data_IF_666913679940
#
_entry.id   IF_666913679940
#
_cell.length_a   1.000
_cell.length_b   1.000
_cell.length_c   1.000
_cell.angle_alpha   90.00
_cell.angle_beta   90.00
_cell.angle_gamma   90.00
#
_symmetry.space_group_name_H-M   'P 1'
#
loop_
_entity.id
_entity.type
_entity.pdbx_description
1 polymer ?
#
# COMPACT_ATOMS: atom_id res chain seq x y z
N UNK A 1 15.89 -16.27 -19.27
CA UNK A 1 15.03 -16.38 -20.86
C UNK A 1 14.04 -15.17 -20.45
N UNK A 2 14.08 -15.11 -19.24
CA UNK A 2 12.42 -14.18 -19.41
C UNK A 2 12.68 -12.75 -19.20
N UNK A 3 13.93 -12.51 -19.29
CA UNK A 3 14.31 -10.95 -19.62
C UNK A 3 14.24 -10.41 -20.66
N UNK A 4 13.77 -11.11 -21.84
CA UNK A 4 13.07 -10.52 -23.14
C UNK A 4 11.64 -10.35 -23.14
N UNK A 5 10.71 -11.05 -22.55
CA UNK A 5 9.39 -11.07 -22.90
C UNK A 5 8.28 -9.86 -21.94
N UNK A 6 9.07 -9.57 -21.17
CA UNK A 6 8.56 -8.38 -19.71
C UNK A 6 8.74 -7.09 -19.99
N UNK A 7 9.35 -6.89 -21.48
CA UNK A 7 10.00 -5.24 -21.43
C UNK A 7 8.17 -4.39 -22.07
N UNK A 8 7.95 -5.19 -22.54
CA UNK A 8 6.45 -4.34 -23.22
C UNK A 8 5.20 -4.09 -22.80
N UNK A 9 4.75 -5.13 -22.01
CA UNK A 9 3.02 -5.69 -21.18
C UNK A 9 3.83 -4.51 -19.45
N UNK A 10 4.76 -4.73 -19.10
CA UNK A 10 4.76 -4.80 -17.47
C UNK A 10 4.81 -3.23 -17.15
N UNK A 11 4.05 -3.19 -15.85
CA UNK A 11 3.86 -2.37 -14.88
C UNK A 11 4.71 -1.50 -14.45
N UNK A 12 5.78 -1.52 -15.34
CA UNK A 12 6.38 -0.35 -15.04
C UNK A 12 6.91 0.62 -16.16
N UNK A 13 6.30 1.90 -15.17
CA UNK A 13 6.66 3.11 -16.46
C UNK A 13 8.18 3.29 -16.77
N UNK A 14 8.64 4.39 -18.04
CA UNK A 14 10.36 4.49 -18.25
C UNK A 14 10.24 5.37 -16.87
N UNK A 15 11.25 5.75 -16.46
CA UNK A 15 11.53 6.19 -15.20
C UNK A 15 11.71 7.78 -15.90
N UNK A 16 12.09 8.37 -16.89
CA UNK A 16 11.90 9.65 -17.41
C UNK A 16 10.70 10.12 -17.46
N UNK A 17 9.63 9.62 -17.60
CA UNK A 17 7.94 9.86 -17.79
C UNK A 17 7.63 10.09 -16.91
N UNK A 18 8.26 9.07 -15.66
CA UNK A 18 7.44 8.72 -14.17
C UNK A 18 7.97 9.84 -13.82
N UNK A 19 9.26 10.68 -13.63
CA UNK A 19 9.74 11.90 -13.14
C UNK A 19 9.19 13.29 -13.78
N UNK A 20 8.69 13.01 -15.38
CA UNK A 20 7.91 14.34 -15.49
C UNK A 20 6.69 13.94 -14.74
N UNK A 21 5.79 13.26 -14.99
CA UNK A 21 4.66 13.44 -14.76
C UNK A 21 4.68 13.17 -13.04
N UNK A 22 5.46 12.85 -11.81
CA UNK A 22 5.75 13.03 -11.25
C UNK A 22 5.60 14.97 -10.65
N UNK A 23 6.62 15.55 -11.79
CA UNK A 23 6.89 17.05 -11.39
C UNK A 23 5.15 17.88 -12.22
N UNK A 24 4.79 17.12 -12.96
CA UNK A 24 3.41 17.75 -13.54
C UNK A 24 2.59 17.81 -12.05
N UNK A 25 2.37 16.81 -11.62
CA UNK A 25 1.24 16.75 -10.10
C UNK A 25 1.79 17.23 -9.37
N UNK A 26 3.14 17.63 -8.66
CA UNK A 26 3.76 18.10 -7.41
C UNK A 26 2.83 19.12 -6.68
N UNK A 27 2.21 20.18 -7.51
CA UNK A 27 1.42 21.35 -6.80
C UNK A 27 -0.47 20.22 -6.89
N UNK A 28 -0.54 19.56 -7.19
CA UNK A 28 -1.92 18.68 -6.78
C UNK A 28 -2.46 17.89 -5.73
N UNK A 29 -3.47 17.69 -5.37
CA UNK A 29 -3.33 16.43 -4.49
C UNK A 29 -3.13 15.29 -5.47
N UNK A 30 -2.74 14.43 -5.46
CA UNK A 30 -2.37 13.01 -5.59
C UNK A 30 -2.12 11.80 -4.84
N UNK A 31 -2.07 10.64 -5.88
CA UNK A 31 -1.44 9.38 -5.72
C UNK A 31 -0.76 8.82 -6.16
N UNK A 32 0.25 8.02 -6.15
CA UNK A 32 1.64 7.79 -6.65
C UNK A 32 1.64 6.39 -6.11
N UNK A 33 1.76 5.40 -7.36
CA UNK A 33 2.19 3.82 -6.59
C UNK A 33 3.73 3.43 -6.99
N UNK A 34 4.75 3.73 -6.02
CA UNK A 34 6.15 3.42 -6.10
C UNK A 34 6.42 2.39 -6.25
N UNK A 35 5.94 0.93 -5.82
CA UNK A 35 5.90 -0.47 -5.65
C UNK A 35 5.83 -0.69 -4.42
N UNK A 36 4.97 -2.37 -4.40
CA UNK A 36 4.74 -2.94 -3.38
C UNK A 36 3.45 -2.74 -2.34
N UNK A 37 3.87 -2.21 -1.08
CA UNK A 37 2.81 -0.94 -0.84
C UNK A 37 3.03 -0.10 -0.26
N UNK A 38 4.32 0.76 -1.00
CA UNK A 38 5.44 1.70 -1.05
C UNK A 38 4.07 2.92 -2.07
N UNK A 39 3.24 3.84 -1.49
CA UNK A 39 2.56 5.07 -2.11
C UNK A 39 3.17 6.51 -1.87
N UNK A 40 3.43 7.36 -2.47
CA UNK A 40 2.75 8.77 -2.00
C UNK A 40 1.51 9.24 -2.26
N UNK A 41 1.23 9.99 -1.19
CA UNK A 41 0.06 10.30 -1.18
C UNK A 41 0.06 12.13 -1.14
N UNK A 42 -0.52 12.86 -1.39
CA UNK A 42 -0.29 14.46 -1.40
C UNK A 42 -1.80 14.51 -1.28
N UNK A 43 -2.09 15.52 -0.01
CA UNK A 43 -3.66 15.73 0.24
C UNK A 43 -3.25 17.17 0.39
N UNK A 44 -3.65 17.95 0.28
CA UNK A 44 -2.61 19.60 0.25
C UNK A 44 -1.52 19.77 0.74
N UNK A 45 -1.40 20.56 2.03
CA UNK A 45 0.53 21.12 2.53
C UNK A 45 0.83 19.31 2.78
N UNK A 46 0.00 18.13 2.89
CA UNK A 46 0.55 17.19 3.78
C UNK A 46 1.40 15.62 2.40
N UNK A 47 2.25 15.77 2.04
CA UNK A 47 3.20 14.53 1.27
C UNK A 47 2.94 13.36 2.84
N UNK A 48 2.68 12.37 2.29
CA UNK A 48 2.41 11.07 3.35
C UNK A 48 3.10 9.59 2.24
N UNK A 49 4.06 9.11 3.44
CA UNK A 49 4.64 7.90 2.25
C UNK A 49 4.01 6.62 3.58
N UNK A 50 3.62 5.22 2.64
CA UNK A 50 2.99 4.43 2.88
C UNK A 50 4.14 3.49 3.25
N UNK A 51 4.50 2.73 4.04
CA UNK A 51 5.53 1.31 3.96
C UNK A 51 6.76 1.53 2.92
N UNK A 52 7.78 2.19 3.23
CA UNK A 52 8.47 2.54 2.19
C UNK A 52 9.48 1.61 2.25
N UNK A 53 10.13 1.07 1.26
CA UNK A 53 10.96 -0.29 1.15
C UNK A 53 11.37 0.08 -0.54
N UNK A 54 12.24 0.77 0.01
CA UNK A 54 13.73 0.53 -1.40
C UNK A 54 15.06 -0.28 -1.33
N UNK A 55 15.00 -1.05 -0.71
CA UNK A 55 15.67 -2.38 -0.45
C UNK A 55 15.95 -3.38 -1.88
N UNK A 56 16.73 -3.96 -2.43
CA UNK A 56 16.87 -4.85 -3.07
C UNK A 56 16.32 -5.94 -2.97
N UNK A 57 16.16 -6.56 -1.53
CA UNK A 57 15.79 -7.58 -0.98
C UNK A 57 14.44 -7.15 0.35
N UNK A 58 13.56 -8.38 -0.23
CA UNK A 58 12.73 -8.08 1.54
C UNK A 58 13.26 -9.18 2.71
N UNK A 59 14.33 -8.85 3.41
CA UNK A 59 14.71 -10.12 4.30
C UNK A 59 15.46 -9.10 5.07
N UNK A 60 16.42 -10.15 5.93
CA UNK A 60 17.76 -9.24 6.59
C UNK A 60 19.03 -9.24 5.88
N UNK A 61 19.71 -8.06 5.66
CA UNK A 61 20.82 -8.12 4.93
C UNK A 61 20.76 -8.30 3.34
N UNK A 62 21.21 -8.96 2.74
CA UNK A 62 21.22 -9.26 1.36
C UNK A 62 20.12 -10.74 1.37
N UNK A 63 19.06 -11.15 2.29
CA UNK A 63 18.67 -12.65 2.38
C UNK A 63 17.48 -11.98 2.52
N UNK A 64 16.08 -12.86 2.16
CA UNK A 64 14.79 -12.81 1.87
C UNK A 64 14.49 -12.61 -0.30
N UNK A 65 12.81 -12.48 -0.28
CA UNK A 65 12.88 -12.33 -1.73
C UNK A 65 13.90 -11.46 -2.30
N UNK A 66 14.49 -11.16 -3.44
CA UNK A 66 14.48 -10.31 -4.33
C UNK A 66 13.49 -9.35 -5.21
N UNK A 67 13.76 -8.25 -4.88
CA UNK A 67 13.05 -7.02 -5.91
C UNK A 67 12.86 -7.55 -7.19
N UNK A 68 11.97 -7.54 -7.92
CA UNK A 68 11.60 -8.11 -9.24
C UNK A 68 11.76 -6.62 -10.13
N UNK A 69 11.00 -5.59 -9.47
CA UNK A 69 10.74 -4.12 -9.95
C UNK A 69 11.54 -3.13 -9.37
N UNK A 70 12.26 -2.95 -9.98
CA UNK A 70 12.80 -1.45 -9.21
C UNK A 70 11.78 -0.40 -8.76
N UNK A 71 12.16 0.33 -7.67
CA UNK A 71 10.80 1.63 -7.02
C UNK A 71 11.53 2.43 -8.15
N UNK A 72 9.56 2.95 -8.20
CA UNK A 72 9.53 4.12 -8.99
C UNK A 72 9.87 5.33 -9.07
N UNK A 73 10.29 5.69 -7.97
CA UNK A 73 11.69 7.10 -7.38
C UNK A 73 12.66 6.32 -6.81
N UNK A 74 13.77 6.97 -6.33
CA UNK A 74 14.98 6.62 -5.64
C UNK A 74 14.58 7.97 -4.30
N UNK A 75 15.30 7.37 -3.38
CA UNK A 75 14.94 8.21 -2.30
C UNK A 75 15.32 9.76 -2.11
N UNK A 76 16.02 9.96 -2.90
CA UNK A 76 16.62 11.19 -3.40
C UNK A 76 15.82 11.81 -4.07
N UNK A 77 15.26 11.37 -4.78
CA UNK A 77 14.16 12.00 -5.75
C UNK A 77 12.80 12.28 -4.98
N UNK A 78 12.47 11.38 -3.56
CA UNK A 78 11.33 11.85 -3.10
C UNK A 78 11.05 13.46 -2.65
N UNK A 79 9.80 13.79 -2.69
CA UNK A 79 9.20 15.10 -2.29
C UNK A 79 9.54 15.40 -0.94
N UNK A 80 9.24 16.03 0.31
CA UNK A 80 9.64 16.46 1.75
C UNK A 80 8.26 15.74 1.84
N UNK A 81 8.47 14.60 2.66
CA UNK A 81 7.54 13.99 3.42
C UNK A 81 7.22 14.66 5.26
N UNK A 82 5.68 14.84 5.07
CA UNK A 82 4.71 15.32 6.17
C UNK A 82 4.71 14.48 7.02
N UNK A 83 4.12 12.98 6.83
CA UNK A 83 4.15 12.17 7.01
C UNK A 83 4.38 10.53 6.67
N UNK A 84 5.02 9.94 7.84
CA UNK A 84 5.60 8.55 7.85
C UNK A 84 4.59 7.62 7.98
N UNK A 85 3.93 6.59 7.27
CA UNK A 85 3.03 5.35 7.90
C UNK A 85 3.30 3.99 7.56
N UNK A 86 3.48 3.35 8.58
CA UNK A 86 4.43 1.72 9.10
C UNK A 86 2.81 0.47 9.40
N UNK A 87 2.53 -0.27 8.71
CA UNK A 87 1.47 -0.44 8.90
C UNK A 87 2.08 -2.38 9.81
N UNK A 88 3.08 -2.62 9.61
CA UNK A 88 3.38 -3.42 10.24
C UNK A 88 5.12 -4.38 10.51
N UNK A 89 5.64 -4.71 10.96
CA UNK A 89 7.20 -5.43 11.21
C UNK A 89 7.74 -6.36 9.81
N UNK A 90 6.59 -6.77 8.88
CA UNK A 90 7.19 -7.89 7.92
C UNK A 90 8.82 -7.31 7.46
N UNK A 91 9.12 -7.81 6.16
CA UNK A 91 10.64 -6.78 5.90
C UNK A 91 10.45 -6.44 4.47
N UNK A 92 9.23 -6.52 3.96
CA UNK A 92 8.63 -6.09 2.88
C UNK A 92 7.85 -4.67 3.02
N UNK A 93 8.06 -4.61 4.34
CA UNK A 93 6.88 -3.13 4.52
C UNK A 93 8.20 -2.41 5.66
N UNK A 94 8.36 -2.65 6.63
CA UNK A 94 9.36 -2.52 7.66
C UNK A 94 10.83 -2.32 7.24
N UNK A 95 11.43 -1.83 5.66
CA UNK A 95 12.13 -2.00 5.69
C UNK A 95 13.86 -1.24 6.37
N UNK A 96 14.57 -1.80 7.22
CA UNK A 96 15.45 -0.90 8.16
C UNK A 96 16.42 -0.05 7.48
N UNK A 97 17.20 -0.39 6.08
CA UNK A 97 17.84 0.15 5.20
C UNK A 97 16.92 1.85 4.74
N UNK A 98 15.95 1.39 4.41
CA UNK A 98 15.02 2.65 3.90
C UNK A 98 15.17 3.51 5.33
N UNK A 99 14.60 3.11 6.40
CA UNK A 99 14.75 3.93 7.54
C UNK A 99 15.41 4.38 8.24
N UNK A 100 16.62 3.92 7.82
CA UNK A 100 18.12 4.60 8.14
C UNK A 100 18.48 5.71 7.08
N UNK A 101 18.30 5.42 5.82
CA UNK A 101 18.42 6.23 4.81
C UNK A 101 17.92 7.25 4.75
N UNK A 102 16.21 7.18 5.12
CA UNK A 102 15.25 8.00 4.73
C UNK A 102 15.65 9.40 5.29
N UNK A 103 15.43 10.63 3.90
CA UNK A 103 15.76 12.26 4.36
C UNK A 103 15.26 12.49 5.39
N UNK A 104 13.89 12.53 5.42
CA UNK A 104 13.35 13.37 6.05
C UNK A 104 12.82 12.97 7.69
N UNK A 105 14.05 13.02 8.63
CA UNK A 105 13.73 12.52 9.65
C UNK A 105 12.75 13.67 10.57
N UNK A 106 12.82 14.31 10.04
CA UNK A 106 11.21 15.51 10.94
C UNK A 106 9.70 15.52 10.84
N UNK A 107 10.12 14.32 9.93
CA UNK A 107 8.22 13.44 9.20
C UNK A 107 7.96 12.88 10.71
N UNK A 108 6.27 13.52 10.75
CA UNK A 108 5.78 13.23 12.08
C UNK A 108 5.66 11.43 10.93
N UNK A 109 6.20 10.03 12.29
CA UNK A 109 5.56 8.78 12.55
C UNK A 109 4.75 8.25 12.83
N UNK A 110 3.62 7.92 11.99
CA UNK A 110 2.73 6.87 12.90
C UNK A 110 2.68 5.28 12.66
N UNK A 111 2.91 4.63 13.33
CA UNK A 111 2.86 3.05 13.42
C UNK A 111 2.36 2.34 14.13
N UNK A 112 2.47 1.36 14.46
CA UNK A 112 1.91 0.17 15.44
C UNK A 112 3.05 0.26 16.75
N UNK A 113 2.01 0.04 17.96
CA UNK A 113 2.63 -0.24 19.14
C UNK A 113 3.75 -1.19 19.44
N UNK A 114 4.81 -0.86 20.13
CA UNK A 114 5.73 -1.71 19.80
C UNK A 114 7.43 -1.01 18.65
N UNK A 115 6.92 -0.72 17.81
CA UNK A 115 7.79 -0.41 16.72
C UNK A 115 8.57 1.04 16.96
N UNK A 116 8.31 1.85 17.55
CA UNK A 116 8.89 2.96 17.69
C UNK A 116 10.69 2.88 17.83
N UNK A 117 10.99 1.65 18.31
CA UNK A 117 12.24 1.31 18.95
C UNK A 117 13.16 1.30 17.31
N UNK A 118 12.97 1.10 16.68
CA UNK A 118 13.32 1.25 15.07
C UNK A 118 13.64 2.70 14.69
N UNK A 119 13.01 3.34 15.54
CA UNK A 119 12.25 4.97 14.76
C UNK A 119 13.56 6.11 15.61
N UNK A 120 14.03 5.56 16.39
CA UNK A 120 15.17 6.16 17.10
C UNK A 120 15.96 7.49 16.80
N UNK A 121 15.82 8.08 15.24
CA UNK A 121 16.41 8.73 14.44
C UNK A 121 15.44 9.60 14.40
N UNK A 122 14.32 9.75 14.11
CA UNK A 122 12.75 10.67 14.03
C UNK A 122 12.31 11.45 15.12
N UNK A 123 12.42 12.53 15.09
CA UNK A 123 11.91 13.45 16.02
C UNK A 123 10.32 13.31 16.32
N UNK A 124 9.28 12.73 15.38
CA UNK A 124 8.12 12.91 15.96
C UNK A 124 7.62 11.32 15.64
N UNK A 125 7.68 10.55 16.61
CA UNK A 125 6.81 9.08 16.46
C UNK A 125 5.85 8.73 17.42
N UNK A 126 5.03 8.15 16.67
CA UNK A 126 3.91 7.62 17.49
C UNK A 126 3.09 6.89 16.90
N UNK A 127 3.41 5.65 18.59
CA UNK A 127 3.03 4.53 18.27
C UNK A 127 1.20 4.39 19.23
N UNK A 128 0.63 3.50 17.86
CA UNK A 128 -0.71 3.33 17.78
C UNK A 128 -1.69 2.11 17.95
N UNK A 129 -2.37 2.28 18.82
CA UNK A 129 -3.06 1.20 19.21
C UNK A 129 -4.25 1.30 18.24
N UNK A 130 -4.58 -0.30 18.01
CA UNK A 130 -6.66 0.01 17.53
C UNK A 130 -7.30 0.97 17.93
N UNK A 131 -8.23 1.80 16.85
CA UNK A 131 -9.52 2.92 17.25
C UNK A 131 -8.38 3.75 17.37
N UNK A 132 -6.98 4.07 17.71
CA UNK A 132 -6.44 5.59 17.99
C UNK A 132 -6.73 6.41 16.75
N UNK A 133 -7.41 7.60 16.90
CA UNK A 133 -7.14 8.57 16.03
C UNK A 133 -5.66 9.86 16.38
N UNK A 134 -5.11 9.85 15.46
CA UNK A 134 -4.28 11.05 15.45
C UNK A 134 -4.79 12.36 14.51
N UNK A 135 -5.14 13.63 15.27
CA UNK A 135 -5.38 14.71 14.22
C UNK A 135 -3.62 15.35 13.99
N UNK A 136 -3.28 15.22 12.62
CA UNK A 136 -2.24 15.64 11.81
C UNK A 136 -2.50 17.27 11.51
N UNK A 137 -3.57 17.65 11.09
CA UNK A 137 -3.86 19.37 11.16
C UNK A 137 -5.18 19.53 10.94
N UNK A 138 -5.73 20.52 10.70
CA UNK A 138 -7.00 21.13 11.02
C UNK A 138 -7.90 20.04 9.47
N UNK A 139 -7.72 20.00 8.96
CA UNK A 139 -8.27 18.95 7.71
C UNK A 139 -7.69 17.57 7.40
N UNK A 140 -6.86 16.82 8.07
CA UNK A 140 -6.61 15.50 8.35
C UNK A 140 -6.49 14.88 9.24
N UNK A 141 -6.86 14.18 9.83
CA UNK A 141 -7.10 13.17 10.80
C UNK A 141 -6.77 11.65 10.22
N UNK A 142 -6.00 10.79 10.62
CA UNK A 142 -5.29 9.06 10.60
C UNK A 142 -5.89 8.36 11.93
N UNK A 143 -6.87 7.66 11.32
CA UNK A 143 -7.43 6.51 12.54
C UNK A 143 -6.21 5.14 12.15
N UNK A 144 -5.72 4.56 13.28
CA UNK A 144 -5.22 3.25 13.12
C UNK A 144 -6.37 2.22 13.28
N UNK A 145 -6.96 1.02 12.39
CA UNK A 145 -7.35 0.01 12.53
C UNK A 145 -7.17 -0.85 12.40
N UNK A 146 -7.66 -2.15 13.18
CA UNK A 146 -7.12 -3.85 13.28
C UNK A 146 -7.32 -4.15 12.04
N UNK A 147 -6.60 -5.13 11.70
CA UNK A 147 -6.32 -5.95 10.39
C UNK A 147 -6.40 -7.41 10.67
N UNK A 148 -6.66 -8.82 9.62
CA UNK A 148 -6.46 -10.04 9.94
C UNK A 148 -5.18 -10.20 9.19
N UNK A 149 -4.07 -9.81 10.51
CA UNK A 149 -2.46 -10.24 9.97
C UNK A 149 -1.77 -10.55 10.91
N UNK A 150 -0.77 -10.67 11.02
CA UNK A 150 0.70 -10.94 12.00
C UNK A 150 1.67 -10.31 11.91
N UNK A 151 2.49 -10.50 12.79
CA UNK A 151 3.75 -9.75 13.02
C UNK A 151 5.03 -10.90 13.68
N UNK A 152 5.82 -10.55 12.20
CA UNK A 152 7.12 -11.27 13.23
C UNK A 152 8.40 -10.95 12.24
N UNK A 153 9.49 -10.62 13.18
CA UNK A 153 10.91 -10.47 12.36
C UNK A 153 12.02 -11.17 12.99
N UNK A 154 12.02 -11.80 13.66
CA UNK A 154 12.83 -12.68 14.40
C UNK A 154 12.23 -14.05 15.05
N UNK A 155 13.20 -14.90 15.45
CA UNK A 155 12.33 -16.30 15.74
C UNK A 155 11.19 -16.36 17.07
N UNK A 156 11.79 -15.42 17.85
CA UNK A 156 10.96 -15.07 19.12
C UNK A 156 9.77 -13.71 19.23
N UNK A 157 10.16 -13.20 18.12
CA UNK A 157 9.03 -12.06 18.62
C UNK A 157 7.31 -12.10 17.12
N UNK A 158 7.17 -12.76 17.44
CA UNK A 158 5.81 -13.83 16.98
C UNK A 158 4.68 -12.99 17.34
N UNK A 159 4.04 -12.09 17.02
CA UNK A 159 3.08 -10.90 17.22
C UNK A 159 3.18 -10.17 18.95
N UNK A 160 4.13 -9.81 19.16
CA UNK A 160 4.99 -8.87 20.13
C UNK A 160 4.62 -7.44 19.38
N UNK A 161 4.87 -7.14 18.28
CA UNK A 161 4.33 -6.14 18.25
C UNK A 161 2.51 -5.86 17.36
N UNK A 162 2.22 -4.81 17.21
CA UNK A 162 0.94 -4.46 16.50
C UNK A 162 1.06 -4.23 14.89
N UNK A 163 0.00 -4.44 14.25
CA UNK A 163 -0.09 -4.15 13.27
C UNK A 163 -1.73 -3.61 12.48
N UNK A 164 -1.93 -2.89 11.43
CA UNK A 164 -3.41 -2.90 11.11
C UNK A 164 -3.47 -1.62 10.18
N UNK A 165 -4.67 -1.12 9.68
CA UNK A 165 -4.69 -0.13 8.49
C UNK A 165 -4.91 1.05 9.02
N UNK A 166 -4.48 2.01 8.54
CA UNK A 166 -4.54 3.54 8.39
C UNK A 166 -5.60 4.09 7.44
N UNK A 167 -6.53 4.71 8.04
CA UNK A 167 -7.72 5.04 7.53
C UNK A 167 -7.54 6.45 7.86
N UNK A 168 -7.10 7.53 5.90
CA UNK A 168 -6.74 8.67 6.17
C UNK A 168 -8.18 9.40 5.64
N UNK A 169 -8.58 10.39 6.89
CA UNK A 169 -9.55 11.32 6.41
C UNK A 169 -9.22 13.19 5.94
N UNK A 170 -9.21 13.01 5.23
CA UNK A 170 -9.07 14.66 4.76
C UNK A 170 -10.37 15.02 4.20
N UNK A 171 -10.78 16.50 4.70
CA UNK A 171 -11.95 17.13 4.17
C UNK A 171 -12.85 16.29 4.48
N UNK A 172 -13.06 15.23 5.11
CA UNK A 172 -14.00 14.38 4.91
C UNK A 172 -13.69 12.81 3.70
N UNK A 173 -13.36 13.23 2.99
CA UNK A 173 -12.69 12.40 2.07
C UNK A 173 -11.72 11.13 2.56
N UNK A 174 -12.39 9.80 2.29
CA UNK A 174 -11.32 8.70 3.55
C UNK A 174 -10.82 7.66 2.55
N UNK A 175 -9.25 7.85 3.04
CA UNK A 175 -8.75 7.13 1.94
C UNK A 175 -8.35 5.75 3.21
N UNK A 176 -8.60 4.66 2.74
CA UNK A 176 -8.28 3.36 3.97
C UNK A 176 -6.95 2.94 3.04
N UNK A 177 -5.92 2.66 3.64
CA UNK A 177 -4.39 2.31 3.22
C UNK A 177 -4.24 0.97 3.97
N UNK A 178 -4.54 -0.28 3.50
CA UNK A 178 -5.05 -1.34 3.84
C UNK A 178 -3.37 -1.87 4.41
N UNK A 179 -3.04 -2.83 5.81
CA UNK A 179 -2.12 -3.66 6.32
C UNK A 179 -2.45 -4.80 5.63
N UNK A 180 -1.13 -5.69 4.97
CA UNK A 180 -1.32 -7.13 4.34
C UNK A 180 -2.47 -7.37 5.15
N UNK A 181 -3.58 -8.15 4.38
CA UNK A 181 -4.57 -8.72 5.16
C UNK A 181 -5.30 -9.78 4.68
N UNK A 182 -5.40 -11.30 5.15
CA UNK A 182 -6.88 -11.98 4.76
C UNK A 182 -7.90 -11.79 5.13
N UNK A 183 -8.80 -12.46 4.73
CA UNK A 183 -10.55 -12.08 4.91
C UNK A 183 -10.66 -12.47 6.29
N UNK A 184 -11.69 -11.23 7.14
CA UNK A 184 -12.62 -11.56 7.85
C UNK A 184 -13.54 -10.56 8.45
N UNK A 185 -14.70 -10.85 9.37
CA UNK A 185 -15.48 -10.05 9.73
C UNK A 185 -15.73 -8.68 9.60
N UNK A 186 -14.13 -8.51 10.80
CA UNK A 186 -14.03 -6.84 11.12
C UNK A 186 -14.45 -5.78 9.76
N UNK A 187 -13.76 -6.47 8.60
CA UNK A 187 -14.05 -5.03 7.66
C UNK A 187 -15.27 -5.17 7.00
N UNK A 188 -16.58 -5.69 7.49
CA UNK A 188 -18.07 -5.05 7.44
C UNK A 188 -18.27 -4.42 8.60
N UNK A 189 -17.59 -5.32 10.11
CA UNK A 189 -17.43 -4.07 11.46
C UNK A 189 -17.07 -2.37 10.89
N UNK A 190 -15.93 -2.67 10.28
CA UNK A 190 -15.39 -1.09 9.72
C UNK A 190 -16.30 -0.68 8.96
N UNK A 191 -16.70 -1.28 7.64
CA UNK A 191 -17.39 -0.72 6.69
C UNK A 191 -18.73 -0.27 7.45
N UNK A 192 -19.04 -0.75 8.55
CA UNK A 192 -20.86 0.16 9.44
C UNK A 192 -20.02 1.42 10.07
N UNK A 193 -18.90 0.73 10.63
CA UNK A 193 -18.50 2.09 11.37
C UNK A 193 -18.17 3.36 10.70
N UNK A 194 -17.31 3.00 9.55
CA UNK A 194 -16.21 3.87 8.90
C UNK A 194 -16.50 4.07 7.53
N UNK A 195 -17.74 3.97 6.91
CA UNK A 195 -17.94 3.40 5.51
C UNK A 195 -19.39 4.38 5.68
N UNK A 196 -19.19 5.47 4.28
CA UNK A 196 -18.79 4.80 2.64
C UNK A 196 -17.56 5.49 3.08
N UNK A 197 -16.31 4.38 2.22
CA UNK A 197 -14.75 4.47 1.78
C UNK A 197 -14.52 5.54 0.61
N UNK A 198 -14.05 6.63 0.36
CA UNK A 198 -13.95 7.14 -0.93
C UNK A 198 -12.84 5.84 -1.43
N UNK A 199 -11.79 6.09 -1.57
CA UNK A 199 -10.30 4.62 -1.78
C UNK A 199 -10.12 4.06 -0.93
N UNK A 200 -10.33 1.85 -1.19
CA UNK A 200 -9.09 1.01 -0.65
C UNK A 200 -8.26 0.78 -0.71
N UNK A 201 -7.43 0.79 -0.78
CA UNK A 201 -5.79 0.55 -1.32
C UNK A 201 -5.62 -0.83 -0.42
N UNK A 202 -5.41 -2.11 -1.20
CA UNK A 202 -5.77 -3.24 -0.83
C UNK A 202 -4.82 -4.32 -1.31
N UNK A 203 -3.83 -5.32 -0.70
CA UNK A 203 -3.18 -6.06 -1.00
C UNK A 203 -4.18 -7.28 -1.66
N UNK A 204 -3.76 -8.10 -3.00
CA UNK A 204 -4.04 -8.94 -3.73
C UNK A 204 -2.98 -9.59 -4.59
N UNK A 205 -2.02 -9.98 -4.00
CA UNK A 205 -0.28 -10.67 -4.08
C UNK A 205 -0.41 -11.79 -3.08
N UNK A 206 0.78 -12.31 -3.19
CA UNK A 206 1.12 -13.21 -1.91
C UNK A 206 0.03 -14.31 -1.54
N UNK A 207 -0.96 -14.55 -2.33
CA UNK A 207 -1.59 -16.00 -1.90
C UNK A 207 -1.76 -17.19 -1.83
N UNK A 208 -0.81 -17.64 -2.87
CA UNK A 208 0.15 -18.89 -3.24
C UNK A 208 1.11 -19.51 -2.58
N UNK A 209 0.66 -19.89 -1.55
CA UNK A 209 1.98 -20.88 -0.06
C UNK A 209 1.90 -22.10 -0.57
N UNK A 210 1.14 -22.77 -1.47
CA UNK A 210 0.81 -24.31 -1.39
C UNK A 210 3.01 -24.55 -2.18
N UNK A 211 2.92 -25.88 -1.46
CA UNK A 211 2.37 -27.16 -0.54
C UNK A 211 2.53 -26.34 1.00
N UNK A 212 3.10 -25.15 1.00
CA UNK A 212 3.05 -25.17 2.59
C UNK A 212 2.01 -24.53 3.67
N UNK A 213 1.10 -24.06 2.31
CA UNK A 213 -0.75 -23.96 2.83
C UNK A 213 -1.25 -24.76 2.06
N UNK A 214 -2.54 -25.23 2.73
CA UNK A 214 -3.40 -26.28 1.91
C UNK A 214 -4.40 -25.77 0.86
N UNK A 215 -4.01 -24.79 0.45
CA UNK A 215 -4.68 -23.96 -0.80
C UNK A 215 -4.10 -23.49 -1.81
N UNK A 216 -3.70 -23.60 -2.65
CA UNK A 216 -3.14 -23.00 -3.84
C UNK A 216 -3.74 -21.28 -4.24
N UNK A 217 -4.87 -20.88 -3.71
CA UNK A 217 -5.27 -19.68 -4.57
C UNK A 217 -5.77 -18.95 -3.17
N UNK A 218 -5.40 -19.45 -1.64
CA UNK A 218 -5.83 -18.71 -0.78
C UNK A 218 -4.47 -18.43 0.69
N UNK A 219 -4.57 -17.53 1.60
CA UNK A 219 -3.82 -17.31 2.44
C UNK A 219 -4.92 -16.69 3.48
N UNK A 220 -4.48 -17.42 4.64
CA UNK A 220 -5.12 -16.92 5.76
C UNK A 220 -5.39 -15.25 6.08
N UNK A 221 -3.67 -14.68 5.60
CA UNK A 221 -3.18 -13.64 5.98
C UNK A 221 -2.80 -12.83 4.77
N UNK A 222 -3.06 -12.97 3.68
CA UNK A 222 -3.06 -12.90 2.45
C UNK A 222 -4.42 -12.98 1.85
N UNK A 223 -5.18 -11.84 1.04
CA UNK A 223 -6.29 -11.62 0.03
C UNK A 223 -5.52 -11.98 -1.75
N UNK A 224 -6.43 -12.93 -1.92
CA UNK A 224 -5.87 -13.05 -3.21
C UNK A 224 -7.01 -11.44 -3.91
N UNK A 225 -6.65 -11.60 -5.57
CA UNK A 225 -7.82 -10.69 -5.91
C UNK A 225 -9.24 -10.43 -5.18
N UNK A 226 -10.07 -11.35 -5.67
CA UNK A 226 -11.42 -11.78 -5.47
C UNK A 226 -11.94 -11.29 -3.86
N UNK A 227 -11.13 -11.78 -3.23
CA UNK A 227 -11.53 -11.51 -1.82
C UNK A 227 -10.95 -10.03 -1.12
N UNK A 228 -9.89 -9.52 -1.91
CA UNK A 228 -9.68 -8.01 -1.82
C UNK A 228 -10.91 -7.26 -2.46
N UNK A 229 -11.60 -7.71 -3.13
CA UNK A 229 -12.89 -6.99 -3.79
C UNK A 229 -14.08 -7.25 -2.75
N UNK A 230 -14.14 -8.29 -2.48
CA UNK A 230 -15.36 -8.96 -1.37
C UNK A 230 -14.99 -7.99 -0.07
N UNK A 231 -13.43 -7.78 0.13
CA UNK A 231 -13.39 -7.00 1.38
C UNK A 231 -14.09 -5.28 1.02
N UNK A 232 -13.54 -4.64 -0.18
CA UNK A 232 -13.86 -3.39 -0.27
C UNK A 232 -15.51 -3.03 -0.37
N UNK A 233 -15.99 -4.23 -0.87
CA UNK A 233 -17.88 -4.32 -0.55
C UNK A 233 -17.83 -4.24 0.96
N UNK A 234 -17.53 -4.85 1.70
CA UNK A 234 -17.61 -4.77 2.96
C UNK A 234 -17.58 -3.67 3.51
N UNK A 235 -16.52 -3.14 3.56
CA UNK A 235 -16.03 -1.60 3.42
C UNK A 235 -16.66 -0.37 2.97
N UNK A 236 -17.60 -0.65 2.05
CA UNK A 236 -18.72 0.18 1.17
C UNK A 236 -17.25 1.13 0.37
N UNK A 237 -16.81 0.42 0.07
CA UNK A 237 -15.69 1.80 -0.80
C UNK A 237 -16.29 1.84 -2.28
N UNK A 238 -16.41 3.10 -2.19
CA UNK A 238 -16.64 3.61 -3.75
C UNK A 238 -15.63 3.31 -4.81
N UNK A 239 -14.07 2.98 -4.34
CA UNK A 239 -13.13 2.69 -5.11
C UNK A 239 -12.30 1.55 -4.90
N UNK A 240 -11.45 1.28 -5.40
CA UNK A 240 -10.69 0.17 -4.78
C UNK A 240 -9.66 0.12 -5.57
N UNK A 241 -8.07 0.29 -5.04
CA UNK A 241 -6.83 -0.26 -5.68
C UNK A 241 -5.81 -1.52 -5.10
N UNK A 242 -5.90 -2.34 -6.03
CA UNK A 242 -5.07 -3.86 -5.67
C UNK A 242 -3.16 -3.18 -5.69
N UNK A 243 -2.93 -3.40 -4.42
CA UNK A 243 -0.79 -2.99 -3.96
C UNK A 243 -0.79 -4.75 -4.03
N UNK A 244 0.79 -4.80 -3.46
CA UNK A 244 1.45 -5.86 -2.68
C UNK A 244 1.67 -6.76 -4.25
N UNK A 245 2.18 -6.63 -5.06
CA UNK A 245 2.27 -7.57 -6.49
C UNK A 245 2.98 -7.05 -7.32
N UNK A 246 3.68 -7.43 -8.29
CA UNK A 246 4.91 -7.14 -9.26
C UNK A 246 6.06 -6.78 -8.51
N UNK A 247 6.01 -6.52 -7.48
CA UNK A 247 7.17 -6.19 -6.86
C UNK A 247 8.31 -7.05 -6.15
N UNK A 248 7.87 -8.04 -5.71
CA UNK A 248 8.75 -8.76 -4.69
C UNK A 248 8.14 -10.62 -5.21
N UNK A 249 8.64 -11.48 -5.46
CA UNK A 249 8.33 -12.74 -5.80
C UNK A 249 8.01 -13.01 -4.09
N UNK A 250 7.10 -13.36 -3.37
CA UNK A 250 6.75 -13.53 -2.06
C UNK A 250 6.00 -15.01 -2.01
N UNK A 251 5.54 -15.51 -3.21
CA UNK A 251 4.34 -16.88 -2.97
C UNK A 251 4.44 -17.17 -4.14
N UNK A 252 3.62 -17.93 -5.00
CA UNK A 252 3.98 -19.03 -5.99
C UNK A 252 2.89 -18.88 -7.12
N UNK A 253 2.00 -17.72 -7.32
CA UNK A 253 1.73 -17.35 -8.38
C UNK A 253 2.02 -16.47 -9.53
N UNK A 254 1.69 -17.00 -10.40
CA UNK A 254 2.58 -15.80 -11.26
C UNK A 254 2.47 -14.47 -11.65
N UNK A 255 3.34 -13.67 -11.25
CA UNK A 255 3.62 -12.30 -10.93
C UNK A 255 2.99 -11.36 -11.22
N UNK A 256 1.77 -11.38 -12.75
CA UNK A 256 1.14 -10.78 -13.32
C UNK A 256 -0.49 -11.54 -12.88
N UNK A 257 -0.64 -12.57 -12.77
CA UNK A 257 -2.28 -12.71 -12.02
C UNK A 257 -2.57 -12.01 -11.36
N UNK A 258 -2.47 -11.43 -10.22
CA UNK A 258 -3.00 -10.49 -9.64
C UNK A 258 -3.67 -9.86 -9.71
N UNK A 259 -2.91 -8.93 -10.96
CA UNK A 259 -3.65 -8.45 -11.90
C UNK A 259 -4.31 -8.53 -13.10
N UNK A 260 -4.42 -9.49 -13.26
CA UNK A 260 -5.30 -9.96 -14.34
C UNK A 260 -6.08 -10.01 -13.64
N UNK A 261 -6.23 -10.81 -12.64
CA UNK A 261 -7.95 -11.32 -11.73
C UNK A 261 -8.46 -10.03 -11.16
N UNK A 262 -7.69 -9.36 -10.56
CA UNK A 262 -8.52 -8.39 -10.05
C UNK A 262 -9.43 -7.78 -10.86
N UNK A 263 -9.00 -7.29 -12.35
CA UNK A 263 -9.18 -7.01 -13.46
C UNK A 263 -10.71 -7.76 -13.89
N UNK A 264 -10.37 -8.50 -13.88
CA UNK A 264 -11.66 -9.78 -14.59
C UNK A 264 -12.61 -9.77 -13.92
N UNK A 265 -12.39 -9.58 -12.41
CA UNK A 265 -13.66 -10.28 -11.32
C UNK A 265 -14.47 -9.05 -11.22
N UNK A 266 -13.74 -7.82 -11.20
CA UNK A 266 -14.74 -6.21 -11.01
C UNK A 266 -15.85 -6.49 -11.03
N UNK A 267 -16.29 -6.77 -11.79
CA UNK A 267 -17.86 -6.49 -12.35
C UNK A 267 -18.36 -7.31 -11.26
N UNK A 268 -18.42 -8.59 -10.99
CA UNK A 268 -18.74 -9.57 -10.48
C UNK A 268 -19.13 -9.16 -8.61
N UNK A 269 -18.81 -8.02 -8.16
CA UNK A 269 -18.46 -7.19 -6.81
C UNK A 269 -18.87 -6.35 -7.27
N UNK A 270 -19.52 -5.99 -8.69
CA UNK A 270 -20.05 -4.57 -8.84
C UNK A 270 -19.36 -3.29 -8.41
N UNK A 271 -17.91 -3.55 -9.21
CA UNK A 271 -17.48 -2.44 -9.41
C UNK A 271 -17.28 -2.14 -10.96
N UNK A 272 -17.57 -1.11 -11.62
CA UNK A 272 -17.02 -0.53 -12.75
C UNK A 272 -15.21 -0.41 -13.02
N UNK A 273 -14.87 -0.76 -14.57
CA UNK A 273 -13.49 -0.54 -14.80
C UNK A 273 -12.78 0.64 -13.94
N UNK A 274 -13.59 2.04 -14.30
CA UNK A 274 -12.81 2.86 -13.62
C UNK A 274 -12.98 3.15 -11.94
N UNK A 275 -13.59 1.98 -11.14
CA UNK A 275 -13.77 2.09 -9.90
C UNK A 275 -12.63 0.51 -9.32
N UNK A 276 -12.62 -0.20 -9.79
CA UNK A 276 -11.58 -0.80 -9.71
C UNK A 276 -10.18 -0.43 -10.33
N UNK A 277 -9.15 -0.03 -9.29
CA UNK A 277 -8.30 0.25 -9.99
C UNK A 277 -6.77 -0.46 -10.08
N UNK A 278 -6.13 -0.77 -10.90
CA UNK A 278 -4.42 -1.06 -11.13
C UNK A 278 -3.35 0.13 -11.52
N UNK A 279 -2.91 0.16 -10.97
CA UNK A 279 -1.65 1.57 -10.94
C UNK A 279 -0.31 0.38 -11.90
N UNK A 280 0.33 1.00 -12.49
CA UNK A 280 1.74 0.68 -13.37
C UNK A 280 2.33 1.18 -11.95
N UNK A 281 3.75 0.51 -11.87
CA UNK A 281 4.49 1.10 -10.74
C UNK A 281 4.92 2.19 -11.09
N UNK A 282 5.04 3.49 -10.85
CA UNK A 282 5.61 5.06 -11.07
C UNK A 282 3.74 5.44 -11.73
N UNK A 283 2.94 4.78 -11.32
CA UNK A 283 1.70 5.75 -12.31
C UNK A 283 1.40 6.42 -10.80
N UNK A 284 1.11 8.11 -11.47
CA UNK A 284 0.75 8.50 -10.61
C UNK A 284 -0.57 9.42 -10.98
N UNK A 285 -1.41 9.79 -10.37
CA UNK A 285 -2.67 9.95 -10.64
C UNK A 285 -3.41 11.34 -9.27
N UNK A 286 -3.84 12.67 -10.40
CA UNK A 286 -4.58 14.02 -9.61
C UNK A 286 -5.56 13.28 -8.83
N UNK A 287 -5.72 13.43 -7.87
CA UNK A 287 -6.94 13.81 -6.62
C UNK A 287 -7.55 15.05 -6.87
N UNK A 288 -8.75 14.53 -7.71
CA UNK A 288 -9.70 15.98 -7.81
C UNK A 288 -10.79 15.90 -6.50
N UNK A 289 -10.87 16.65 -5.57
CA UNK A 289 -12.02 16.15 -4.83
C UNK A 289 -13.20 16.69 -5.00
N UNK A 290 -13.45 17.13 -5.97
CA UNK A 290 -14.95 18.01 -6.66
C UNK A 290 -15.64 17.14 -7.68
N UNK A 291 -14.52 15.94 -8.40
CA UNK A 291 -15.27 14.81 -8.71
C UNK A 291 -14.26 13.83 -8.73
N UNK A 292 -14.31 12.19 -7.95
CA UNK A 292 -13.60 11.93 -8.50
C UNK A 292 -13.71 10.74 -9.61
N UNK A 293 -13.83 11.53 -10.73
CA UNK A 293 -13.99 11.26 -12.20
C UNK A 293 -12.08 10.92 -12.65
N UNK A 294 -11.27 9.81 -12.90
CA UNK A 294 -9.98 10.23 -12.65
C UNK A 294 -10.32 10.17 -14.87
N UNK A 295 -9.89 10.74 -15.54
CA UNK A 295 -9.75 10.57 -16.50
C UNK A 295 -9.67 9.48 -17.13
N UNK A 296 -10.44 9.13 -18.27
CA UNK A 296 -10.58 7.79 -19.01
C UNK A 296 -9.77 8.12 -20.18
N UNK A 297 -8.11 7.92 -19.75
CA UNK A 297 -7.48 8.04 -20.76
C UNK A 297 -7.59 6.64 -21.59
N UNK A 298 -8.08 7.39 -22.36
CA UNK A 298 -8.44 6.21 -24.18
C UNK A 298 -7.22 5.82 -24.98
N UNK A 299 -6.24 5.26 -24.56
CA UNK A 299 -5.10 5.04 -25.60
C UNK A 299 -5.78 4.91 -26.80
N UNK A 300 -5.50 4.99 -27.40
CA UNK A 300 -5.47 4.89 -28.90
C UNK A 300 -4.25 3.97 -29.44
#
# INVERSE_FOLDING_TARGET
IIRGLVGSEMCIRDRSNVIKEFNSLKNDDYIGWIGHATFLIKLGETTIITDPVFSKNAGPLIFGPKRFTEPALNLDELPEINLFLLTHNHYDHQDMSTIRKFPYKQAKVMLPLKLGKYFKRYKDVNEMDWYDEITVNNDLKVTFLPAVHWSKRSLTDTNKTLWGNFLINYKGKKILFACDTGVGNIYKDLGEKYGPIDLTILNIGAYNFYPMAPYKDKSTYHTNPEEALSIARNLKSKKVLGMHWGTFVLSLEPIMEPRQRFKDNAQNYGYKSDEALIFKIGEFQSVSYTHLTLPTTEAV
#
